data_IF_187806162563
#
_entry.id   IF_187806162563
#
_cell.length_a   1.000
_cell.length_b   1.000
_cell.length_c   1.000
_cell.angle_alpha   90.00
_cell.angle_beta   90.00
_cell.angle_gamma   90.00
#
_symmetry.space_group_name_H-M   'P 1'
#
loop_
_entity.id
_entity.type
_entity.pdbx_description
1 polymer ?
#
# COMPACT_ATOMS: atom_id res chain seq x y z
N UNK A 1 -35.85 -1.01 31.87
CA UNK A 1 -36.48 -1.91 30.99
C UNK A 1 -35.40 -0.67 29.51
N UNK A 2 -34.51 -1.59 29.12
CA UNK A 2 -33.43 -1.57 28.50
C UNK A 2 -33.94 -1.76 26.71
N UNK A 3 -34.58 -0.87 26.41
CA UNK A 3 -34.31 -0.26 25.06
C UNK A 3 -33.56 -0.11 23.96
N UNK A 4 -32.72 -0.56 23.10
CA UNK A 4 -32.52 0.45 22.29
C UNK A 4 -30.95 0.78 21.57
N UNK A 5 -30.04 -0.09 22.42
CA UNK A 5 -28.69 -0.08 21.94
C UNK A 5 -27.94 -1.53 21.52
N UNK A 6 -28.34 -1.81 20.58
CA UNK A 6 -28.02 -3.12 20.18
C UNK A 6 -27.88 -3.19 18.68
N UNK A 7 -27.30 -1.97 17.61
CA UNK A 7 -27.09 -1.79 16.55
C UNK A 7 -25.78 -0.82 16.19
N UNK A 8 -25.22 -0.99 17.29
CA UNK A 8 -23.50 -0.24 16.49
C UNK A 8 -22.85 -0.79 16.78
N UNK A 9 -23.11 -1.84 16.32
CA UNK A 9 -21.96 -2.66 15.63
C UNK A 9 -21.32 -2.52 14.12
N UNK A 10 -21.66 -1.14 13.96
CA UNK A 10 -21.24 -0.49 12.81
C UNK A 10 -19.54 -0.17 12.71
N UNK A 11 -18.97 -1.69 13.22
CA UNK A 11 -17.47 -1.33 13.68
C UNK A 11 -16.83 -2.28 12.37
N UNK A 12 -16.82 -1.77 11.75
CA UNK A 12 -16.68 -2.38 10.04
C UNK A 12 -17.75 -1.87 9.03
N UNK A 13 -17.13 -1.64 7.61
CA UNK A 13 -16.28 -2.81 7.22
C UNK A 13 -15.85 -2.29 5.90
N UNK A 14 -14.63 -2.39 5.12
CA UNK A 14 -14.35 -2.53 3.60
C UNK A 14 -14.85 -3.59 3.45
N UNK A 15 -16.15 -3.03 2.49
CA UNK A 15 -16.56 -4.78 1.74
C UNK A 15 -15.52 -5.56 1.38
N UNK A 16 -15.18 -6.66 2.36
CA UNK A 16 -13.90 -7.71 2.09
C UNK A 16 -13.84 -8.33 0.72
N UNK A 17 -15.28 -8.72 0.01
CA UNK A 17 -15.25 -8.73 -1.80
C UNK A 17 -14.63 -8.13 -2.58
N UNK A 18 -14.91 -6.92 -1.90
CA UNK A 18 -13.99 -5.93 -3.39
C UNK A 18 -12.99 -5.38 -2.57
N UNK A 19 -12.64 -5.48 -2.01
CA UNK A 19 -11.01 -5.69 -1.43
C UNK A 19 -10.35 -6.69 -1.82
N UNK A 20 -11.02 -7.75 -1.94
CA UNK A 20 -9.87 -9.15 -2.50
C UNK A 20 -10.21 -8.95 -3.97
N UNK A 21 -11.34 -8.85 -4.86
CA UNK A 21 -11.57 -8.48 -5.87
C UNK A 21 -10.06 -7.35 -6.55
N UNK A 22 -10.26 -5.99 -5.85
CA UNK A 22 -9.41 -5.30 -6.36
C UNK A 22 -7.58 -6.04 -6.08
N UNK A 23 -7.64 -6.78 -5.24
CA UNK A 23 -6.25 -7.03 -4.78
C UNK A 23 -5.91 -8.36 -6.08
N UNK A 24 -6.84 -9.02 -6.38
CA UNK A 24 -6.63 -10.12 -7.15
C UNK A 24 -6.39 -9.84 -8.75
N UNK A 25 -6.89 -8.65 -8.89
CA UNK A 25 -6.97 -7.49 -10.12
C UNK A 25 -5.66 -6.65 -10.30
N UNK A 26 -5.06 -6.16 -9.01
CA UNK A 26 -3.99 -5.62 -8.74
C UNK A 26 -2.47 -6.01 -9.01
N UNK A 27 -2.70 -7.20 -8.44
CA UNK A 27 -1.44 -8.11 -7.90
C UNK A 27 -0.67 -8.56 -9.16
N UNK A 28 -1.42 -9.11 -10.52
CA UNK A 28 -1.09 -9.63 -11.39
C UNK A 28 -0.56 -8.75 -12.38
N UNK A 29 -1.36 -7.12 -12.54
CA UNK A 29 -1.29 -6.61 -13.18
C UNK A 29 0.08 -5.54 -12.92
N UNK A 30 0.39 -5.69 -11.42
CA UNK A 30 1.25 -5.12 -10.88
C UNK A 30 2.90 -5.71 -11.05
N UNK A 31 2.29 -6.98 -11.70
CA UNK A 31 3.87 -7.95 -11.87
C UNK A 31 3.79 -7.88 -13.55
N UNK A 32 2.95 -8.22 -13.90
CA UNK A 32 3.16 -8.22 -15.39
C UNK A 32 3.12 -6.81 -16.42
N UNK A 33 2.33 -5.92 -15.93
CA UNK A 33 2.43 -4.56 -16.74
C UNK A 33 3.21 -3.35 -16.32
N UNK A 34 3.11 -3.07 -15.14
CA UNK A 34 3.76 -2.12 -14.46
C UNK A 34 5.16 -2.03 -14.39
N UNK A 35 6.00 -2.81 -14.73
CA UNK A 35 7.41 -2.76 -15.20
C UNK A 35 7.48 -2.23 -16.66
N UNK A 36 6.47 -1.99 -17.83
CA UNK A 36 6.77 -1.37 -19.11
C UNK A 36 6.74 -0.26 -19.01
N UNK A 37 6.36 0.43 -17.69
CA UNK A 37 6.35 2.06 -17.31
C UNK A 37 7.54 1.93 -16.34
N UNK A 38 8.48 1.54 -16.66
CA UNK A 38 10.41 1.40 -15.45
C UNK A 38 10.39 2.28 -16.56
N UNK A 39 10.99 3.66 -15.26
CA UNK A 39 12.13 4.66 -15.86
C UNK A 39 13.15 4.88 -14.84
N UNK A 40 14.28 4.66 -15.50
CA UNK A 40 15.51 4.46 -14.32
C UNK A 40 15.32 3.01 -13.63
N UNK A 41 14.73 2.58 -13.85
CA UNK A 41 14.91 0.88 -12.65
C UNK A 41 13.59 1.23 -11.82
N UNK A 42 13.10 2.50 -11.78
CA UNK A 42 11.59 2.77 -11.04
C UNK A 42 10.52 2.48 -11.73
N UNK A 43 10.00 1.68 -11.13
CA UNK A 43 8.72 0.77 -11.88
C UNK A 43 7.39 1.26 -10.72
N UNK A 44 6.23 1.52 -11.36
CA UNK A 44 5.37 2.01 -10.54
C UNK A 44 4.44 0.84 -9.92
N UNK A 45 3.75 1.06 -8.96
CA UNK A 45 3.42 0.14 -8.15
C UNK A 45 1.69 0.52 -7.75
N UNK A 46 0.97 -0.51 -7.98
CA UNK A 46 -0.59 -0.32 -8.55
C UNK A 46 -0.64 -0.86 -7.07
N UNK A 47 -0.13 -1.52 -6.49
CA UNK A 47 -0.81 -1.85 -4.89
C UNK A 47 -0.30 -1.15 -3.38
N UNK A 48 0.58 -0.12 -3.84
CA UNK A 48 0.57 1.07 -3.07
C UNK A 48 -0.24 2.03 -3.14
N UNK A 49 -0.70 2.11 -4.54
CA UNK A 49 -1.98 3.29 -4.64
C UNK A 49 -3.11 2.56 -4.25
N UNK A 50 -3.14 1.29 -4.28
CA UNK A 50 -4.72 0.94 -3.80
C UNK A 50 -4.83 0.74 -2.10
N UNK A 51 -3.32 0.66 -1.32
CA UNK A 51 -3.07 0.67 0.19
C UNK A 51 -3.22 2.03 0.07
N UNK A 52 -2.76 3.16 -0.26
CA UNK A 52 -3.16 4.43 -0.25
C UNK A 52 -4.73 4.78 0.18
N UNK A 53 -4.98 4.12 -1.02
CA UNK A 53 -6.88 4.00 -1.18
C UNK A 53 -7.44 4.03 0.07
N UNK A 54 -6.78 2.42 0.32
CA UNK A 54 -7.96 1.85 1.38
C UNK A 54 -7.57 2.46 2.44
N UNK A 55 -6.62 2.94 3.14
CA UNK A 55 -5.91 3.82 4.15
C UNK A 55 -6.38 5.08 4.83
N UNK A 56 -6.93 5.39 3.20
CA UNK A 56 -7.66 6.97 3.26
C UNK A 56 -8.96 6.80 3.93
N UNK A 57 -9.76 5.93 3.37
CA UNK A 57 -11.17 5.74 3.29
C UNK A 57 -11.67 4.71 4.27
N UNK A 58 -10.87 3.37 4.73
CA UNK A 58 -11.15 2.38 5.53
C UNK A 58 -11.57 2.80 7.22
N UNK A 59 -12.06 2.10 8.05
CA UNK A 59 -11.63 2.00 9.16
C UNK A 59 -10.38 1.96 9.48
N UNK A 60 -9.66 2.43 10.62
CA UNK A 60 -8.17 2.60 11.27
C UNK A 60 -7.99 0.96 11.04
N UNK A 61 -9.00 0.11 11.61
CA UNK A 61 -7.93 -1.35 11.81
C UNK A 61 -8.51 -2.09 10.28
N UNK A 62 -9.53 -1.73 9.55
CA UNK A 62 -9.57 -2.55 8.17
C UNK A 62 -8.48 -2.16 7.61
N UNK A 63 -7.70 -0.88 7.48
CA UNK A 63 -6.75 -0.26 7.13
C UNK A 63 -5.51 -0.73 7.13
N UNK A 64 -5.47 -1.21 8.43
CA UNK A 64 -4.36 -1.38 8.99
C UNK A 64 -3.78 -3.52 8.45
N UNK A 65 -5.12 -4.40 8.53
CA UNK A 65 -5.50 -5.59 7.94
C UNK A 65 -5.24 -6.09 6.49
N UNK A 66 -6.09 -4.60 5.93
CA UNK A 66 -5.70 -4.39 3.95
C UNK A 66 -4.52 -4.35 4.05
N UNK A 67 -3.80 -3.25 4.42
CA UNK A 67 -2.23 -2.89 4.07
C UNK A 67 -1.53 -4.29 4.10
N UNK A 68 -1.66 -4.83 5.45
CA UNK A 68 -0.69 -6.08 6.30
C UNK A 68 -1.21 -7.54 4.99
N UNK A 69 -1.76 -8.01 4.87
CA UNK A 69 -2.34 -8.79 4.24
C UNK A 69 -2.26 -8.18 2.36
N UNK A 70 -2.24 -6.81 2.20
CA UNK A 70 -1.22 -7.02 0.72
C UNK A 70 0.36 -6.90 0.77
N UNK A 71 0.59 -5.73 1.66
CA UNK A 71 2.15 -6.53 1.88
C UNK A 71 2.85 -8.05 2.03
N UNK A 72 1.86 -8.91 2.36
CA UNK A 72 2.16 -10.34 3.06
C UNK A 72 2.12 -10.80 1.58
N UNK A 73 1.31 -10.61 0.42
CA UNK A 73 1.00 -10.90 -0.64
C UNK A 73 2.21 -10.61 -1.06
N UNK A 74 2.76 -9.22 -1.24
CA UNK A 74 3.65 -8.93 -2.55
C UNK A 74 5.21 -9.48 -1.80
N UNK A 75 5.09 -9.57 -0.68
CA UNK A 75 6.47 -10.36 -0.64
C UNK A 75 6.57 -11.65 -0.82
N UNK A 76 5.20 -12.55 -1.15
CA UNK A 76 5.19 -14.04 -1.77
C UNK A 76 5.04 -14.04 -2.89
N UNK A 77 4.90 -12.71 -4.05
CA UNK A 77 4.69 -12.43 -4.59
C UNK A 77 5.70 -11.73 -5.82
N UNK A 78 6.86 -11.62 -4.86
CA UNK A 78 8.08 -11.21 -5.50
C UNK A 78 9.55 -11.71 -4.94
N UNK A 79 9.75 -12.68 -5.16
CA UNK A 79 11.32 -13.49 -4.65
C UNK A 79 12.55 -12.68 -4.51
N UNK A 80 13.35 -12.76 -3.84
CA UNK A 80 14.55 -11.84 -4.10
C UNK A 80 15.51 -12.73 -4.24
N UNK A 81 16.75 -11.92 -5.07
CA UNK A 81 17.48 -13.15 -5.40
C UNK A 81 18.57 -12.53 -4.81
N UNK A 82 19.28 -13.26 -3.56
CA UNK A 82 20.27 -13.33 -2.43
C UNK A 82 21.09 -14.47 -2.90
N UNK A 83 22.79 -14.15 -3.07
CA UNK A 83 23.41 -14.95 -3.13
C UNK A 83 23.58 -16.01 -4.69
N UNK A 84 22.52 -15.90 -5.45
CA UNK A 84 22.17 -16.57 -6.88
C UNK A 84 21.07 -17.87 -6.10
N UNK A 85 20.16 -17.56 -5.30
CA UNK A 85 18.95 -18.04 -4.28
C UNK A 85 18.09 -17.06 -4.64
N UNK A 86 16.98 -17.97 -4.64
CA UNK A 86 15.21 -17.17 -4.66
C UNK A 86 15.29 -17.25 -3.25
N UNK A 87 14.99 -16.04 -2.62
CA UNK A 87 14.18 -16.14 -1.18
C UNK A 87 13.11 -15.54 -1.33
N UNK A 88 11.99 -16.26 -1.08
CA UNK A 88 10.68 -15.59 -0.49
C UNK A 88 11.05 -15.74 1.33
N UNK A 89 11.01 -14.26 1.52
CA UNK A 89 11.17 -13.50 2.92
C UNK A 89 9.86 -12.34 3.14
N UNK A 90 8.98 -13.59 4.03
CA UNK A 90 7.86 -12.58 4.51
C UNK A 90 7.97 -11.99 5.29
N UNK A 91 7.77 -10.51 5.23
CA UNK A 91 8.00 -9.50 6.51
C UNK A 91 8.29 -7.75 6.14
N UNK A 92 9.27 -7.86 5.13
CA UNK A 92 9.57 -6.73 5.04
C UNK A 92 8.54 -5.75 4.01
N UNK A 93 7.93 -5.67 3.09
CA UNK A 93 6.83 -5.49 2.54
C UNK A 93 5.87 -5.45 3.69
N UNK A 94 4.98 -6.27 4.14
CA UNK A 94 4.34 -7.06 4.79
C UNK A 94 4.23 -5.66 6.27
N UNK A 95 5.09 -5.22 7.01
CA UNK A 95 5.09 -4.74 7.88
C UNK A 95 5.59 -3.06 7.11
N UNK A 96 5.97 -2.90 6.38
CA UNK A 96 6.10 -1.90 5.82
C UNK A 96 4.81 -1.00 5.54
N UNK A 97 3.92 -2.01 4.28
CA UNK A 97 2.41 -1.28 4.35
C UNK A 97 1.66 -1.51 5.37
N UNK A 98 1.60 -2.11 6.57
CA UNK A 98 0.99 -2.17 7.64
C UNK A 98 1.29 -1.15 8.40
N UNK A 99 2.55 -0.16 8.94
CA UNK A 99 3.01 0.67 9.53
C UNK A 99 3.07 2.07 8.59
N UNK A 100 3.14 1.47 7.30
CA UNK A 100 2.65 2.90 6.72
C UNK A 100 1.44 3.24 6.20
N UNK A 101 0.36 2.32 6.66
CA UNK A 101 -0.74 2.62 6.30
C UNK A 101 -1.25 3.40 7.89
N UNK A 102 -0.61 3.50 8.44
CA UNK A 102 -1.08 4.00 9.96
C UNK A 102 -0.12 5.55 9.94
N UNK A 103 0.37 5.61 9.05
CA UNK A 103 0.93 7.11 8.98
C UNK A 103 -0.14 8.35 7.97
N UNK A 104 -0.60 6.96 7.17
CA UNK A 104 -1.60 7.70 5.79
C UNK A 104 -3.30 8.21 6.83
N UNK A 105 -3.31 6.94 7.75
CA UNK A 105 -4.55 7.04 8.72
C UNK A 105 -4.80 8.26 9.51
N UNK A 106 -2.92 8.30 10.22
CA UNK A 106 -3.07 9.74 11.19
C UNK A 106 -2.88 11.02 10.03
N UNK A 107 -2.22 11.11 8.94
CA UNK A 107 -2.44 12.09 7.92
C UNK A 107 -4.01 12.80 7.03
N UNK A 108 -4.70 11.69 7.12
CA UNK A 108 -5.59 11.66 6.33
C UNK A 108 -6.85 13.07 7.09
N UNK A 109 -6.67 13.13 8.75
CA UNK A 109 -7.43 14.92 9.15
C UNK A 109 -6.47 16.11 8.20
N UNK A 110 -5.48 15.72 7.46
CA UNK A 110 -5.01 17.12 7.18
C UNK A 110 -5.41 17.43 5.92
N UNK A 111 -6.34 16.84 5.19
CA UNK A 111 -6.19 16.63 3.49
C UNK A 111 -7.74 16.72 2.79
N UNK A 112 -7.71 17.37 2.00
CA UNK A 112 -9.17 17.46 1.07
C UNK A 112 -9.43 15.81 0.81
N UNK A 113 -10.50 15.64 1.52
CA UNK A 113 -11.91 14.46 1.53
C UNK A 113 -11.96 14.21 -0.24
N UNK A 114 -11.72 13.33 -0.89
CA UNK A 114 -12.05 12.83 -2.26
C UNK A 114 -10.90 13.32 -3.39
N UNK A 115 -10.15 14.51 -3.17
CA UNK A 115 -9.68 14.66 -4.13
C UNK A 115 -8.14 13.51 -4.91
N UNK A 116 -7.89 13.89 -6.12
CA UNK A 116 -6.96 12.84 -6.49
C UNK A 116 -5.40 12.96 -6.49
N UNK A 117 -5.29 14.14 -5.89
CA UNK A 117 -3.98 14.49 -5.51
C UNK A 117 -3.63 14.09 -4.51
N UNK A 118 -5.05 13.90 -3.14
CA UNK A 118 -4.79 13.02 -1.93
C UNK A 118 -4.27 12.17 -2.09
N UNK A 119 -5.03 11.30 -2.71
CA UNK A 119 -4.62 9.78 -3.00
C UNK A 119 -3.14 9.64 -3.87
N UNK A 120 -2.34 10.30 -4.62
CA UNK A 120 -1.22 10.52 -5.15
C UNK A 120 -0.17 10.81 -3.67
N UNK A 121 -0.26 11.95 -3.26
CA UNK A 121 0.30 12.26 -2.00
C UNK A 121 0.38 11.18 -1.03
N UNK A 122 -0.22 10.42 -0.27
CA UNK A 122 -0.74 9.16 0.42
C UNK A 122 -0.34 8.66 -0.36
N UNK A 123 -0.16 8.17 -1.49
CA UNK A 123 0.62 7.00 -2.30
C UNK A 123 2.17 7.08 -2.23
N UNK A 124 2.73 8.25 -2.31
CA UNK A 124 3.73 9.07 -2.09
C UNK A 124 4.29 8.43 -0.45
N UNK A 125 3.75 8.95 0.33
CA UNK A 125 3.93 8.98 2.03
C UNK A 125 3.78 7.55 2.26
N UNK A 126 3.26 6.85 2.06
CA UNK A 126 3.15 5.39 2.61
C UNK A 126 4.11 4.17 1.55
N UNK A 127 4.08 4.63 0.25
CA UNK A 127 5.51 4.07 -0.20
C UNK A 127 6.90 4.18 0.54
N UNK A 128 7.46 5.67 0.94
CA UNK A 128 8.10 6.36 1.59
C UNK A 128 8.47 5.45 2.86
N UNK A 129 7.35 5.44 3.66
CA UNK A 129 7.51 4.63 4.99
C UNK A 129 7.68 3.24 3.99
N UNK A 130 7.35 2.65 3.22
CA UNK A 130 7.19 1.16 3.46
C UNK A 130 8.90 0.92 2.90
N UNK A 131 9.43 1.88 1.91
CA UNK A 131 11.09 1.87 1.41
C UNK A 131 12.04 1.80 2.33
N UNK A 132 11.32 2.80 3.77
CA UNK A 132 12.07 3.07 4.71
C UNK A 132 12.42 1.42 5.27
N UNK A 133 11.54 1.18 5.73
CA UNK A 133 11.12 -0.26 6.27
C UNK A 133 12.26 -1.44 5.71
N UNK A 134 11.69 -1.48 4.66
CA UNK A 134 12.72 -2.29 4.04
C UNK A 134 13.93 -2.63 3.68
N UNK A 135 14.56 -1.18 3.58
CA UNK A 135 15.51 -0.39 3.85
C UNK A 135 16.37 -1.07 5.01
N UNK A 136 16.07 -0.54 5.98
CA UNK A 136 15.98 -1.10 7.47
C UNK A 136 16.14 -2.53 8.00
N UNK A 137 14.84 -2.66 7.55
CA UNK A 137 15.33 -4.56 7.35
C UNK A 137 16.38 -5.72 6.90
N UNK A 138 16.54 -5.08 5.92
CA UNK A 138 17.30 -5.87 5.13
C UNK A 138 18.98 -5.33 5.58
N UNK A 139 19.21 -3.97 5.64
CA UNK A 139 19.89 -3.15 6.59
C UNK A 139 20.60 -3.99 7.69
N UNK A 140 19.87 -4.36 8.64
CA UNK A 140 19.63 -5.12 9.84
C UNK A 140 19.87 -6.92 9.90
N UNK A 141 19.33 -6.82 8.83
CA UNK A 141 19.58 -8.41 8.29
C UNK A 141 20.90 -8.77 7.85
N UNK A 142 21.34 -7.72 6.67
CA UNK A 142 22.83 -7.84 6.58
C UNK A 142 24.08 -7.51 7.48
N UNK A 143 23.63 -6.65 8.86
CA UNK A 143 24.33 -6.93 9.54
C UNK A 143 24.20 -8.04 10.41
N UNK A 144 23.21 -9.12 10.89
CA UNK A 144 23.13 -9.67 11.40
C UNK A 144 23.06 -11.39 11.41
N UNK A 145 22.83 -11.48 9.64
CA UNK A 145 22.71 -13.27 9.30
C UNK A 145 23.26 -13.31 8.47
N UNK A 146 23.81 -12.86 7.31
CA UNK A 146 24.36 -13.72 5.90
C UNK A 146 24.95 -12.39 5.48
N UNK A 147 25.57 -11.51 5.67
CA UNK A 147 26.14 -10.19 5.23
C UNK A 147 25.15 -9.84 3.77
N UNK A 148 23.94 -10.88 3.18
CA UNK A 148 23.85 -10.69 1.74
C UNK A 148 22.77 -9.99 1.90
N UNK A 149 22.51 -8.82 1.06
CA UNK A 149 21.44 -8.07 1.03
C UNK A 149 21.13 -8.06 -0.48
N UNK A 150 19.67 -7.85 -1.00
CA UNK A 150 19.24 -8.19 -2.26
C UNK A 150 20.10 -6.51 -3.20
N UNK A 151 20.59 -5.40 -2.69
CA UNK A 151 20.72 -4.13 -3.26
C UNK A 151 22.38 -4.29 -3.31
N UNK A 152 22.40 -3.95 -4.42
CA UNK A 152 24.35 -3.43 -4.81
C UNK A 152 24.49 -2.30 -4.29
N UNK A 153 25.33 -1.85 -3.60
CA UNK A 153 25.89 -0.44 -2.74
C UNK A 153 25.07 -0.24 -1.47
N UNK A 154 25.27 0.71 -1.02
CA UNK A 154 24.94 1.71 0.04
C UNK A 154 23.48 1.79 0.55
N UNK A 155 22.89 1.19 1.60
CA UNK A 155 21.46 1.67 1.97
C UNK A 155 20.67 2.98 1.09
N UNK A 156 21.57 4.56 1.50
CA UNK A 156 21.21 5.12 1.07
C UNK A 156 21.05 5.66 -0.24
N UNK A 157 22.08 4.65 -1.32
CA UNK A 157 21.87 4.78 -3.15
C UNK A 157 20.57 4.06 -3.15
N UNK A 158 20.11 2.30 -2.06
CA UNK A 158 18.76 1.85 -2.52
C UNK A 158 17.64 2.70 -2.43
N UNK A 159 17.98 3.66 -1.48
CA UNK A 159 16.70 4.54 -0.89
C UNK A 159 16.67 5.44 -1.86
N UNK A 160 17.46 5.71 -2.16
CA UNK A 160 17.26 7.02 -3.74
C UNK A 160 16.72 6.00 -4.96
N UNK A 161 16.79 5.04 -4.98
CA UNK A 161 16.20 3.91 -6.36
C UNK A 161 14.79 3.95 -5.41
N UNK A 162 14.71 4.08 -4.49
CA UNK A 162 12.95 3.51 -4.03
C UNK A 162 12.57 5.05 -3.89
N UNK A 163 13.14 6.06 -3.89
CA UNK A 163 12.83 7.32 -3.41
C UNK A 163 11.61 7.70 -5.73
N UNK A 164 12.58 7.39 -5.91
CA UNK A 164 12.10 7.22 -7.57
C UNK A 164 10.63 6.07 -7.81
N UNK A 165 10.62 5.05 -7.18
CA UNK A 165 9.70 4.66 -7.08
C UNK A 165 8.24 5.06 -6.36
N UNK A 166 8.59 5.69 -5.16
CA UNK A 166 7.86 5.99 -4.81
C UNK A 166 7.23 7.85 -5.33
N UNK A 167 8.02 8.36 -6.21
CA UNK A 167 7.35 9.47 -7.32
C UNK A 167 6.80 8.75 -8.52
N UNK A 168 7.25 7.82 -8.92
CA UNK A 168 6.83 7.12 -10.11
C UNK A 168 5.26 6.71 -9.97
N UNK A 169 5.37 5.80 -8.79
CA UNK A 169 3.87 5.52 -8.17
C UNK A 169 3.04 6.39 -7.76
N UNK A 170 3.06 7.46 -7.28
CA UNK A 170 2.37 9.15 -6.82
C UNK A 170 2.04 9.70 -8.65
N UNK A 171 2.79 9.62 -9.19
CA UNK A 171 2.31 10.17 -10.39
C UNK A 171 0.93 9.45 -11.36
N UNK A 172 1.51 7.64 -10.67
CA UNK A 172 0.37 6.90 -11.84
C UNK A 172 -0.64 6.93 -10.64
N UNK A 173 -0.74 7.21 -9.65
CA UNK A 173 -1.64 7.24 -8.71
C UNK A 173 -2.34 8.70 -8.96
N UNK A 174 -2.58 9.33 -9.36
CA UNK A 174 -3.45 10.41 -10.16
C UNK A 174 -4.61 9.73 -10.98
N UNK A 175 -4.31 9.08 -12.40
CA UNK A 175 -5.14 8.80 -13.18
C UNK A 175 -6.02 7.43 -12.51
N UNK A 176 -5.36 6.45 -11.54
CA UNK A 176 -5.89 5.60 -10.94
C UNK A 176 -6.42 5.46 -9.57
N UNK A 177 -6.14 6.87 -8.89
CA UNK A 177 -6.84 7.54 -8.00
C UNK A 177 -8.03 7.88 -8.30
N UNK A 178 -8.29 8.71 -9.45
CA UNK A 178 -9.60 8.93 -10.08
C UNK A 178 -10.48 7.84 -10.73
N UNK A 179 -9.95 7.19 -10.61
CA UNK A 179 -11.08 5.44 -11.08
C UNK A 179 -11.37 5.24 -10.04
N UNK A 180 -10.20 4.76 -8.75
CA UNK A 180 -10.46 4.29 -7.62
C UNK A 180 -11.96 5.19 -6.73
N UNK A 181 -11.73 6.62 -6.90
CA UNK A 181 -12.32 7.75 -6.59
C UNK A 181 -14.17 7.08 -6.99
N UNK A 182 -14.21 6.91 -8.44
CA UNK A 182 -15.41 6.50 -9.31
C UNK A 182 -16.47 5.71 -8.45
N UNK A 183 -15.24 4.35 -8.18
CA UNK A 183 -15.87 2.86 -7.48
C UNK A 183 -15.74 3.65 -5.95
N UNK A 184 -15.94 4.23 -5.09
CA UNK A 184 -16.03 4.31 -4.16
C UNK A 184 -17.13 4.12 -3.21
N UNK A 185 -18.22 4.26 -3.89
CA UNK A 185 -19.58 3.59 -2.93
C UNK A 185 -20.02 2.04 -2.70
N UNK A 186 -18.91 1.25 -4.36
CA UNK A 186 -18.58 -0.08 -3.90
C UNK A 186 -17.87 -0.86 -2.86
N UNK A 187 -17.06 0.13 -2.68
CA UNK A 187 -16.18 -0.36 -1.10
C UNK A 187 -16.57 -0.10 0.00
N UNK A 188 -18.18 0.26 -0.01
CA UNK A 188 -18.90 0.15 1.18
C UNK A 188 -18.42 0.96 2.33
N UNK A 189 -17.31 1.98 2.18
CA UNK A 189 -16.61 3.04 3.19
C UNK A 189 -17.35 3.60 3.97
N UNK A 190 -17.30 3.98 5.04
CA UNK A 190 -18.29 4.71 6.36
C UNK A 190 -18.59 6.20 5.90
N UNK A 191 -19.95 6.82 5.44
CA UNK A 191 -19.91 8.05 4.74
C UNK A 191 -20.92 7.78 3.83
N UNK A 192 -21.34 6.85 3.32
CA UNK A 192 -21.61 6.80 1.93
C UNK A 192 -23.39 6.73 2.06
N UNK A 193 -24.01 8.24 2.38
CA UNK A 193 -25.41 8.33 2.24
C UNK A 193 -25.44 8.51 0.41
N UNK A 194 -27.35 8.09 0.40
CA UNK A 194 -27.11 7.50 -1.13
C UNK A 194 -27.30 9.24 -1.97
N UNK A 195 -26.13 9.03 -3.17
CA UNK A 195 -26.46 10.13 -3.85
C UNK A 195 -27.90 10.61 -3.81
N UNK A 196 -27.99 11.77 -3.90
CA UNK A 196 -29.54 12.30 -4.25
C UNK A 196 -28.68 13.15 -5.52
N UNK A 197 -29.32 12.28 -6.69
CA UNK A 197 -29.40 13.06 -7.72
C UNK A 197 -30.37 13.90 -8.08
#
# INVERSE_FOLDING_TARGET
>A
MAAGRTYQLAGGAVRWSMFILAVALVLPIDAAFMPVFSIAGASPSLAGILAAFVSLNASRRAAWWGCFLMGLLVDLSSPQLVMGSLLFLPGPNTLGFALGSGTVTVMRSLLLRRSMLTVAAMTFVLLLAVSLIWVFIWSVRGIWLDGSVPFSGSALQELGKRMGWCLSSAVVGLPIGWALNRTYSWWGFPGVGPRKF
#
